data_IF_434173414402
#
_entry.id   IF_434173414402
#
_cell.length_a   1.000
_cell.length_b   1.000
_cell.length_c   1.000
_cell.angle_alpha   90.00
_cell.angle_beta   90.00
_cell.angle_gamma   90.00
#
_symmetry.space_group_name_H-M   'P 1'
#
loop_
_entity.id
_entity.type
_entity.pdbx_description
1 polymer ?
#
# COMPACT_ATOMS: atom_id res chain seq x y z
N UNK A 1 17.38 -23.05 -1.77
CA UNK A 1 15.89 -24.20 -2.01
C UNK A 1 15.53 -23.39 -0.74
N UNK A 2 14.62 -22.58 -0.28
CA UNK A 2 14.36 -21.65 0.95
C UNK A 2 13.93 -23.07 2.40
N UNK A 3 13.88 -22.20 3.31
CA UNK A 3 13.31 -22.78 4.70
C UNK A 3 12.16 -22.75 4.82
N UNK A 4 12.06 -21.52 4.74
CA UNK A 4 10.60 -20.72 4.85
C UNK A 4 10.77 -19.50 4.17
N UNK A 5 9.63 -19.13 4.17
CA UNK A 5 8.75 -17.99 3.31
C UNK A 5 7.99 -17.32 4.80
N UNK A 6 8.12 -15.70 4.23
CA UNK A 6 7.20 -15.25 4.88
C UNK A 6 5.69 -14.91 4.73
N UNK A 7 4.62 -15.14 5.47
CA UNK A 7 3.28 -14.23 4.51
C UNK A 7 3.83 -12.72 3.85
N UNK A 8 2.48 -12.47 3.39
CA UNK A 8 2.63 -11.58 2.50
C UNK A 8 2.32 -10.18 3.54
N UNK A 9 3.51 -8.91 3.56
CA UNK A 9 3.14 -7.68 4.27
C UNK A 9 3.24 -6.65 3.80
N UNK A 10 2.05 -5.54 3.81
CA UNK A 10 2.57 -4.56 3.13
C UNK A 10 3.67 -3.44 3.43
N UNK A 11 4.23 -3.15 2.20
CA UNK A 11 5.72 -2.84 2.71
C UNK A 11 5.69 -1.05 2.41
N UNK A 12 4.81 -0.46 2.15
CA UNK A 12 4.93 1.02 1.99
C UNK A 12 3.75 1.34 2.35
N UNK A 13 4.07 2.41 3.40
CA UNK A 13 2.24 2.89 4.02
C UNK A 13 2.53 4.74 3.23
N UNK A 14 1.52 4.60 3.08
CA UNK A 14 1.01 6.08 2.33
C UNK A 14 -0.02 6.88 3.32
N UNK A 15 0.45 8.09 4.15
CA UNK A 15 0.22 8.85 4.76
C UNK A 15 -0.11 10.10 4.45
N UNK A 16 -1.28 10.69 4.83
CA UNK A 16 -1.57 12.23 4.56
C UNK A 16 -1.26 12.81 5.22
N UNK A 17 -0.81 14.09 5.28
CA UNK A 17 -1.16 15.22 6.20
C UNK A 17 -2.52 15.56 6.75
N UNK A 18 -2.76 15.96 7.87
CA UNK A 18 -4.40 16.47 9.13
C UNK A 18 -4.54 16.94 8.28
N UNK A 19 -3.81 18.36 8.05
CA UNK A 19 -4.37 19.75 7.56
C UNK A 19 -5.31 19.21 5.85
N UNK A 20 -4.97 18.30 5.01
CA UNK A 20 -5.31 18.23 3.85
C UNK A 20 -7.32 17.62 4.46
N UNK A 21 -8.18 18.37 3.60
CA UNK A 21 -9.80 18.45 3.85
C UNK A 21 -10.01 17.14 3.61
N UNK A 22 -10.76 16.31 4.05
CA UNK A 22 -11.24 15.32 4.56
C UNK A 22 -11.61 14.49 2.85
N UNK A 23 -12.57 15.21 2.01
CA UNK A 23 -12.94 14.87 0.93
C UNK A 23 -11.71 14.87 -0.08
N UNK A 24 -10.95 15.81 -0.38
CA UNK A 24 -9.79 15.35 -1.34
C UNK A 24 -8.85 14.08 -0.54
N UNK A 25 -8.57 14.07 0.69
CA UNK A 25 -8.46 12.23 1.23
C UNK A 25 -8.65 11.76 0.81
N UNK A 26 -10.23 11.77 0.72
CA UNK A 26 -11.10 10.48 0.20
C UNK A 26 -10.67 10.30 -1.23
N UNK A 27 -10.94 11.89 -2.37
CA UNK A 27 -10.22 11.03 -3.72
C UNK A 27 -9.14 10.64 -3.99
N UNK A 28 -8.00 11.42 -3.21
CA UNK A 28 -6.79 10.68 -3.41
C UNK A 28 -6.48 9.43 -3.55
N UNK A 29 -7.03 9.06 -2.17
CA UNK A 29 -7.51 7.69 -2.17
C UNK A 29 -8.12 6.64 -2.78
N UNK A 30 -8.85 7.19 -3.56
CA UNK A 30 -9.55 6.14 -4.75
C UNK A 30 -9.12 5.88 -5.87
N UNK A 31 -8.36 7.31 -5.74
CA UNK A 31 -6.97 7.22 -7.22
C UNK A 31 -5.93 6.05 -6.97
N UNK A 32 -5.61 6.36 -5.78
CA UNK A 32 -4.41 5.55 -5.12
C UNK A 32 -4.85 3.74 -5.47
N UNK A 33 -5.66 3.81 -5.01
CA UNK A 33 -6.44 2.18 -5.16
C UNK A 33 -7.21 1.51 -6.85
N UNK A 34 -7.14 2.68 -7.58
CA UNK A 34 -7.82 2.44 -9.38
C UNK A 34 -6.20 2.58 -10.15
N UNK A 35 -4.38 2.90 -9.23
CA UNK A 35 -3.54 3.17 -10.35
C UNK A 35 -4.10 1.61 -10.93
N UNK A 36 -3.46 0.62 -10.16
CA UNK A 36 -3.37 -0.61 -11.43
C UNK A 36 -4.15 -0.94 -12.20
N UNK A 37 -5.35 -0.38 -12.36
CA UNK A 37 -6.68 -0.72 -13.42
C UNK A 37 -6.43 -0.11 -14.73
N UNK A 38 -5.08 0.98 -14.68
CA UNK A 38 -4.64 1.48 -16.19
C UNK A 38 -3.24 1.42 -16.43
N UNK A 39 -3.00 0.86 -17.55
CA UNK A 39 -1.44 0.55 -18.36
C UNK A 39 -0.38 1.62 -17.19
N UNK A 40 -1.09 3.21 -17.43
CA UNK A 40 -0.23 4.31 -17.23
C UNK A 40 0.18 4.07 -15.34
N UNK A 41 -0.95 3.73 -15.06
CA UNK A 41 -1.01 3.69 -13.87
C UNK A 41 0.31 2.68 -13.00
N UNK A 42 -0.13 1.06 -13.40
CA UNK A 42 0.66 0.45 -13.09
C UNK A 42 2.68 0.96 -13.38
N UNK A 43 2.10 1.56 -14.45
CA UNK A 43 4.21 2.18 -15.02
C UNK A 43 4.38 3.23 -14.08
N UNK A 44 3.77 3.78 -13.39
CA UNK A 44 3.64 5.18 -12.81
C UNK A 44 4.57 3.93 -11.19
N UNK A 45 3.43 3.21 -11.04
CA UNK A 45 3.91 2.23 -9.30
C UNK A 45 4.91 1.62 -9.83
N UNK A 46 4.94 0.93 -11.03
CA UNK A 46 6.12 0.55 -11.17
C UNK A 46 7.79 1.13 -11.16
N UNK A 47 7.52 2.44 -11.47
CA UNK A 47 8.63 3.79 -11.68
C UNK A 47 8.99 3.69 -9.90
N UNK A 48 8.06 3.45 -9.20
CA UNK A 48 8.23 3.45 -7.80
C UNK A 48 9.07 2.58 -6.84
N UNK A 49 8.29 1.31 -7.32
CA UNK A 49 9.02 -0.16 -7.42
C UNK A 49 8.38 -1.16 -7.75
N UNK A 50 9.67 -1.70 -9.23
CA UNK A 50 9.54 -2.62 -9.59
C UNK A 50 8.50 -3.98 -9.26
N UNK A 51 8.96 -4.35 -8.13
CA UNK A 51 7.39 -5.18 -7.52
C UNK A 51 6.47 -5.28 -7.12
N UNK A 52 6.22 -3.95 -6.95
CA UNK A 52 4.70 -3.48 -6.69
C UNK A 52 3.51 -4.04 -7.17
N UNK A 53 2.64 -4.65 -6.37
CA UNK A 53 1.72 -5.85 -7.13
C UNK A 53 0.50 -4.56 -6.82
N UNK A 54 0.18 -3.88 -6.01
CA UNK A 54 -0.85 -2.72 -5.85
C UNK A 54 -0.48 -2.01 -4.63
N UNK A 55 -2.09 -1.19 -4.75
CA UNK A 55 -2.31 -0.44 -3.45
C UNK A 55 -3.70 -0.78 -2.67
N UNK A 56 -3.84 -1.27 -1.46
CA UNK A 56 -5.04 -1.62 -0.71
C UNK A 56 -5.57 -0.70 0.18
N UNK A 57 -6.22 -0.65 0.61
CA UNK A 57 -6.72 -0.21 1.87
C UNK A 57 -6.45 -1.15 2.78
N UNK A 58 -5.86 0.23 3.85
CA UNK A 58 -5.07 -0.16 5.23
C UNK A 58 -6.61 -1.02 6.23
N UNK A 59 -6.24 -1.84 6.89
CA UNK A 59 -6.92 -2.58 7.77
C UNK A 59 -6.03 -2.30 8.57
N UNK A 60 -6.58 -2.93 10.11
CA UNK A 60 -5.89 -2.47 11.57
C UNK A 60 -5.33 -4.13 11.39
N UNK A 61 -6.09 -5.43 11.21
CA UNK A 61 -5.42 -6.74 10.95
C UNK A 61 -3.92 -6.48 10.39
N UNK A 62 -3.71 -5.44 8.93
CA UNK A 62 -2.78 -5.97 8.09
C UNK A 62 -1.48 -5.34 8.87
N UNK A 63 -1.30 -5.09 10.28
CA UNK A 63 -0.66 -4.76 11.26
C UNK A 63 -0.37 -6.42 11.70
N UNK A 64 -0.85 -6.86 11.94
CA UNK A 64 -0.85 -8.15 13.32
C UNK A 64 0.47 -8.68 12.80
N UNK A 65 0.95 -9.03 11.59
CA UNK A 65 2.52 -9.59 11.97
C UNK A 65 3.61 -8.87 12.47
N UNK A 66 3.12 -7.72 11.75
CA UNK A 66 4.68 -6.20 12.44
C UNK A 66 4.64 -6.55 13.95
N UNK A 67 2.93 -6.05 14.75
CA UNK A 67 3.06 -6.37 15.67
C UNK A 67 3.74 -7.56 16.66
N UNK A 68 3.39 -8.88 16.22
CA UNK A 68 4.19 -9.91 16.38
C UNK A 68 5.61 -10.12 16.32
N UNK A 69 6.41 -8.84 15.74
CA UNK A 69 8.03 -8.78 15.13
C UNK A 69 8.40 -7.98 16.39
N UNK A 70 7.75 -7.11 16.60
CA UNK A 70 7.93 -5.94 17.45
C UNK A 70 8.02 -6.28 19.13
N UNK A 71 6.89 -7.43 19.52
CA UNK A 71 6.36 -7.29 20.85
C UNK A 71 7.67 -8.69 20.99
#
# INVERSE_FOLDING_TARGET
KSLAISPNIPEHLFVANSNIPLSTKRKIQEIFLQLMASEEGRAALHSIKSSVTGIVRVKDSDYDYLRRIID
#
